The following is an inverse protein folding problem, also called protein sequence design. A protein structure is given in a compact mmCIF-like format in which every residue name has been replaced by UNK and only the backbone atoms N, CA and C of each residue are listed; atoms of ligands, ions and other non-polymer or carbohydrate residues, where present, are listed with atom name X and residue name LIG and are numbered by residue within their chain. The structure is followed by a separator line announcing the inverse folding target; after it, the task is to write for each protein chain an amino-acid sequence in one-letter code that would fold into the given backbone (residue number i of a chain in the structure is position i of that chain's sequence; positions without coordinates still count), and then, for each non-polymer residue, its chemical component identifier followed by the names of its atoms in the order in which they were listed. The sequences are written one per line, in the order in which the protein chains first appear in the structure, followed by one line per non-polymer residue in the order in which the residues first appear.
data_IF_406721630589
#
_entry.id   IF_406721630589
#
_cell.length_a   1.000
_cell.length_b   1.000
_cell.length_c   1.000
_cell.angle_alpha   90.00
_cell.angle_beta   90.00
_cell.angle_gamma   90.00
#
_symmetry.space_group_name_H-M   'P 1'
#
loop_
_entity.id
_entity.type
_entity.pdbx_description
1 polymer ?
#
# COMPACT_ATOMS: atom_id res chain seq x y z
N UNK A 1 28.44 -5.22 71.27
CA UNK A 1 29.23 -5.89 70.23
C UNK A 1 28.74 -6.81 69.78
N UNK A 2 28.95 -7.40 68.09
CA UNK A 2 28.54 -8.49 67.56
C UNK A 2 27.26 -8.42 66.83
N UNK A 3 27.28 -7.94 65.88
CA UNK A 3 26.42 -8.30 64.52
C UNK A 3 26.21 -9.75 63.41
N UNK A 4 25.49 -9.89 62.70
CA UNK A 4 25.50 -11.26 61.96
C UNK A 4 23.96 -11.05 61.41
N UNK A 5 24.20 -10.73 60.13
CA UNK A 5 23.48 -10.53 59.07
C UNK A 5 22.75 -11.59 58.55
N UNK A 6 21.56 -10.90 58.33
CA UNK A 6 20.92 -12.12 57.52
C UNK A 6 20.41 -11.88 56.10
N UNK A 7 21.15 -12.49 55.65
CA UNK A 7 21.35 -12.29 53.88
C UNK A 7 19.32 -12.40 53.03
N UNK A 8 19.22 -11.65 52.24
CA UNK A 8 17.73 -11.69 51.54
C UNK A 8 18.56 -13.08 50.04
N UNK A 9 17.47 -13.82 50.24
CA UNK A 9 17.62 -14.71 49.07
C UNK A 9 17.11 -14.25 47.85
N UNK A 10 17.29 -13.76 47.00
CA UNK A 10 17.07 -13.17 45.79
C UNK A 10 16.30 -14.64 44.52
N UNK A 11 15.29 -14.96 44.77
CA UNK A 11 15.22 -15.72 44.03
C UNK A 11 15.35 -15.06 42.62
N UNK A 12 16.46 -15.82 41.63
CA UNK A 12 16.86 -15.90 40.94
C UNK A 12 15.57 -16.14 39.55
N UNK A 13 15.01 -15.33 38.84
CA UNK A 13 13.91 -15.98 38.17
C UNK A 13 15.39 -16.25 36.74
N UNK A 14 15.31 -17.29 36.53
CA UNK A 14 16.07 -17.97 35.49
C UNK A 14 15.03 -17.64 34.28
N UNK A 15 15.47 -17.16 33.19
CA UNK A 15 14.93 -16.32 32.01
C UNK A 15 15.48 -17.59 31.10
N UNK A 16 14.18 -18.34 31.29
CA UNK A 16 14.22 -19.65 30.23
C UNK A 16 13.59 -18.57 29.14
N UNK A 17 14.53 -17.83 28.30
CA UNK A 17 14.73 -17.41 26.92
C UNK A 17 14.09 -18.72 25.91
N UNK A 18 12.89 -19.07 25.86
CA UNK A 18 12.99 -20.15 24.94
C UNK A 18 11.81 -20.38 24.31
N UNK A 19 11.72 -19.50 23.25
CA UNK A 19 11.21 -20.08 22.03
C UNK A 19 11.55 -19.35 20.79
N UNK A 20 11.74 -20.15 19.58
CA UNK A 20 11.88 -20.10 18.19
C UNK A 20 10.67 -20.50 18.03
N UNK A 21 9.37 -19.45 18.21
CA UNK A 21 8.06 -19.57 17.56
C UNK A 21 7.49 -18.39 16.76
N UNK A 22 6.63 -18.33 16.07
CA UNK A 22 6.18 -17.19 15.32
C UNK A 22 5.79 -16.26 16.15
N UNK A 23 5.55 -15.01 16.14
CA UNK A 23 5.19 -13.75 16.31
C UNK A 23 4.29 -12.87 15.90
N UNK A 24 3.54 -12.58 16.19
CA UNK A 24 2.22 -11.41 15.15
C UNK A 24 2.34 -9.79 16.35
N UNK A 25 2.44 -9.15 16.17
CA UNK A 25 1.91 -8.13 16.36
C UNK A 25 1.08 -6.88 15.76
N UNK A 26 -0.52 -6.82 16.13
CA UNK A 26 -1.15 -5.98 15.67
C UNK A 26 -0.81 -4.27 15.63
N UNK A 27 -0.38 -3.98 14.59
CA UNK A 27 0.15 -2.21 14.70
C UNK A 27 -1.39 -1.36 14.18
N UNK A 28 -1.02 -0.41 15.18
CA UNK A 28 -2.43 0.67 14.67
C UNK A 28 -2.16 1.39 13.45
N UNK A 29 -3.02 1.72 12.46
CA UNK A 29 -3.31 2.51 11.44
C UNK A 29 -2.49 4.02 11.56
N UNK A 30 -3.16 5.25 11.08
CA UNK A 30 -2.20 6.36 11.16
C UNK A 30 -2.72 6.79 11.89
N UNK A 31 -4.55 6.66 11.97
CA UNK A 31 -5.48 7.33 12.96
C UNK A 31 -5.48 6.62 14.12
N UNK A 32 -4.34 5.73 14.41
CA UNK A 32 -4.76 4.83 16.13
C UNK A 32 -5.31 3.79 15.96
N UNK A 33 -6.41 3.28 15.09
CA UNK A 33 -7.17 2.36 14.71
C UNK A 33 -6.74 1.32 14.48
N UNK A 34 -6.82 -0.23 15.39
CA UNK A 34 -6.49 -1.67 14.81
C UNK A 34 -7.52 -2.32 14.10
N UNK A 35 -6.84 -2.75 12.97
CA UNK A 35 -7.59 -4.08 12.56
C UNK A 35 -8.06 -5.51 13.15
N UNK A 36 -8.27 -5.97 12.32
CA UNK A 36 -8.83 -7.84 13.11
C UNK A 36 -7.75 -8.40 12.09
N UNK A 37 -6.76 -9.61 13.18
CA UNK A 37 -6.23 -10.45 12.80
C UNK A 37 -6.59 -11.60 13.62
N UNK A 38 -6.68 -12.61 13.00
CA UNK A 38 -6.70 -14.00 13.65
C UNK A 38 -6.03 -15.22 12.90
N UNK A 39 -5.16 -15.42 14.52
CA UNK A 39 -4.46 -16.04 14.37
C UNK A 39 -4.64 -17.49 14.74
N UNK A 40 -4.06 -18.26 13.27
CA UNK A 40 -4.98 -19.76 13.79
C UNK A 40 -3.33 -20.57 13.57
N UNK A 41 -3.77 -21.77 14.27
CA UNK A 41 -3.17 -22.92 14.64
C UNK A 41 -3.79 -24.12 14.37
N UNK A 42 -3.07 -25.43 14.27
CA UNK A 42 -4.11 -26.65 13.90
C UNK A 42 -4.88 -26.98 15.14
N UNK A 43 -4.80 -26.53 16.12
CA UNK A 43 -5.53 -26.89 17.76
C UNK A 43 -6.04 -25.76 17.56
N UNK A 44 -5.92 -24.12 17.61
CA UNK A 44 -6.65 -23.28 18.26
C UNK A 44 -6.72 -22.04 17.03
N UNK A 45 -7.65 -21.19 17.65
CA UNK A 45 -7.54 -19.84 16.56
C UNK A 45 -7.89 -18.87 17.87
N UNK A 46 -6.76 -17.71 17.76
CA UNK A 46 -7.22 -16.84 18.68
C UNK A 46 -7.46 -15.23 17.82
N UNK A 47 -8.46 -14.04 18.34
CA UNK A 47 -8.66 -12.55 17.69
C UNK A 47 -7.57 -12.06 18.03
N UNK A 48 -6.96 -11.12 17.95
CA UNK A 48 -6.37 -9.70 17.33
C UNK A 48 -7.12 -8.65 17.42
N UNK A 49 -7.92 -7.99 18.57
CA UNK A 49 -8.51 -6.57 17.55
C UNK A 49 -8.02 -5.36 18.11
N UNK A 50 -6.99 -5.26 18.96
CA UNK A 50 -6.61 -4.14 19.68
C UNK A 50 -5.33 -3.76 19.33
N UNK A 51 -5.11 -2.51 19.20
CA UNK A 51 -3.62 -1.72 18.85
C UNK A 51 -2.61 -2.55 19.40
N UNK A 52 -1.46 -3.02 19.31
CA UNK A 52 -0.47 -3.39 20.05
C UNK A 52 -0.67 -4.92 20.92
N UNK A 53 -2.12 -5.35 20.61
CA UNK A 53 -2.22 -7.02 20.76
C UNK A 53 -1.04 -7.50 20.13
N UNK A 54 -0.23 -8.43 20.94
CA UNK A 54 0.46 -9.44 19.99
C UNK A 54 0.09 -11.26 20.23
N UNK A 55 0.51 -12.37 18.85
CA UNK A 55 0.30 -13.48 19.51
C UNK A 55 1.36 -13.92 19.32
N UNK A 56 1.79 -14.44 20.49
CA UNK A 56 3.17 -15.57 19.98
C UNK A 56 3.07 -17.14 20.15
N UNK A 57 3.18 -17.88 18.73
CA UNK A 57 2.84 -19.31 18.87
C UNK A 57 4.21 -20.11 19.27
N UNK A 58 3.87 -20.94 20.14
CA UNK A 58 4.97 -21.88 20.11
C UNK A 58 5.27 -22.91 19.28
N UNK A 59 6.87 -23.65 19.69
CA UNK A 59 6.66 -24.82 18.73
C UNK A 59 5.45 -26.55 18.65
N UNK A 60 4.60 -26.31 19.71
CA UNK A 60 3.60 -27.16 19.99
C UNK A 60 2.22 -26.39 19.23
N UNK A 61 2.10 -25.34 19.01
CA UNK A 61 0.96 -24.57 18.56
C UNK A 61 0.24 -24.18 19.52
N UNK A 62 0.55 -23.88 20.60
CA UNK A 62 -0.17 -23.17 21.53
C UNK A 62 -0.46 -21.64 21.72
N UNK A 63 -1.37 -20.65 21.45
CA UNK A 63 -1.00 -19.48 21.50
C UNK A 63 -0.73 -18.59 22.62
N UNK A 64 -0.27 -17.65 23.00
CA UNK A 64 -0.17 -16.94 24.07
C UNK A 64 -0.32 -15.43 23.41
N UNK A 65 -1.48 -14.74 24.23
CA UNK A 65 -1.79 -13.46 23.59
C UNK A 65 -1.26 -12.06 24.71
N UNK A 66 -0.86 -10.80 24.26
CA UNK A 66 -0.19 -10.10 25.40
C UNK A 66 -0.32 -8.78 24.87
N UNK A 67 -1.04 -7.95 25.50
CA UNK A 67 -0.96 -6.66 25.30
C UNK A 67 0.61 -6.00 25.21
N UNK A 68 1.25 -5.56 23.82
CA UNK A 68 2.76 -4.78 23.77
C UNK A 68 2.58 -3.51 24.50
N UNK A 69 3.34 -2.91 24.60
CA UNK A 69 3.99 -1.73 25.07
C UNK A 69 4.42 -0.88 23.22
N UNK A 70 3.81 0.13 22.53
CA UNK A 70 4.24 0.89 21.91
C UNK A 70 5.55 1.24 21.43
N UNK A 71 6.09 1.92 22.77
CA UNK A 71 7.33 2.02 22.48
C UNK A 71 8.62 1.04 22.47
N UNK A 72 8.14 -0.08 22.97
CA UNK A 72 9.30 -1.26 23.04
C UNK A 72 8.51 -1.86 21.50
N UNK A 73 7.59 -2.05 20.97
CA UNK A 73 7.42 -2.62 19.81
C UNK A 73 8.02 -1.73 18.79
N UNK A 74 7.91 -0.64 18.86
CA UNK A 74 8.58 0.46 17.40
C UNK A 74 10.44 0.09 18.40
N UNK A 75 10.96 -0.01 19.61
CA UNK A 75 12.72 0.19 19.98
C UNK A 75 12.75 -1.34 19.26
N UNK A 76 12.02 -2.79 19.40
CA UNK A 76 12.37 -4.36 18.63
C UNK A 76 12.19 -4.22 17.50
N UNK A 77 11.20 -3.41 16.10
CA UNK A 77 11.14 -3.53 15.09
C UNK A 77 11.16 -2.13 14.19
N UNK A 78 12.02 -1.30 14.96
CA UNK A 78 12.42 -0.32 14.21
C UNK A 78 13.04 -0.43 13.06
N UNK A 79 13.50 -1.22 12.40
CA UNK A 79 14.26 -1.45 11.02
C UNK A 79 13.24 -2.01 10.35
N UNK A 80 12.21 -3.28 10.76
CA UNK A 80 10.51 -3.34 9.86
C UNK A 80 9.95 -2.30 9.78
N UNK A 81 9.68 -1.13 10.65
CA UNK A 81 8.90 -0.35 10.77
C UNK A 81 8.96 0.93 10.21
N UNK A 82 10.34 0.82 9.88
CA UNK A 82 11.15 1.73 8.87
C UNK A 82 11.21 1.42 7.50
N UNK A 83 11.00 -0.17 7.42
CA UNK A 83 11.36 -0.65 6.00
C UNK A 83 9.56 -1.09 5.49
N UNK A 84 8.51 0.02 5.99
CA UNK A 84 7.70 -0.30 5.06
C UNK A 84 7.26 0.24 3.75
N UNK A 85 6.34 -0.80 2.62
CA UNK A 85 6.27 -0.25 1.48
C UNK A 85 5.37 1.20 1.71
N UNK A 86 6.08 2.18 1.23
CA UNK A 86 5.60 3.63 0.33
C UNK A 86 4.00 3.14 -0.16
N UNK A 87 2.97 3.68 0.10
CA UNK A 87 1.44 3.39 0.20
C UNK A 87 1.63 4.03 -1.59
N UNK A 88 0.94 3.14 -2.69
CA UNK A 88 0.75 3.99 -4.28
C UNK A 88 0.00 5.40 -3.71
N UNK A 89 0.69 5.97 -4.77
CA UNK A 89 0.14 7.25 -5.20
C UNK A 89 -0.39 7.09 -6.76
N UNK A 90 -1.68 7.60 -6.40
CA UNK A 90 -2.59 7.75 -7.80
C UNK A 90 -2.61 9.15 -8.46
N UNK A 91 -2.13 9.34 -9.49
CA UNK A 91 -2.72 10.92 -9.87
C UNK A 91 -3.56 10.61 -11.28
N UNK A 92 -4.69 11.38 -11.57
CA UNK A 92 -5.72 11.27 -12.50
C UNK A 92 -5.63 12.79 -13.48
N UNK A 93 -5.63 12.14 -14.71
CA UNK A 93 -5.49 13.04 -15.71
C UNK A 93 -6.78 13.25 -16.87
N UNK A 94 -7.44 14.12 -16.51
CA UNK A 94 -8.73 14.14 -17.92
C UNK A 94 -8.72 14.63 -19.02
N UNK A 95 -9.71 13.89 -20.11
CA UNK A 95 -9.51 14.14 -21.38
C UNK A 95 -10.41 15.00 -21.30
N UNK A 96 -10.76 15.55 -23.06
CA UNK A 96 -11.60 15.82 -23.78
C UNK A 96 -12.51 14.30 -24.20
N UNK A 97 -13.83 14.67 -25.18
CA UNK A 97 -14.17 13.98 -25.68
C UNK A 97 -13.64 13.46 -27.30
N UNK A 98 -13.80 12.30 -27.28
CA UNK A 98 -12.57 11.75 -28.33
C UNK A 98 -11.40 12.49 -28.32
N UNK A 99 -10.45 12.99 -27.67
CA UNK A 99 -9.51 13.17 -27.74
C UNK A 99 -8.56 12.61 -27.05
N UNK A 100 -7.11 12.32 -27.89
CA UNK A 100 -6.07 11.88 -27.17
C UNK A 100 -4.74 12.59 -27.08
N UNK A 101 -4.94 14.22 -28.06
CA UNK A 101 -4.22 14.87 -27.74
C UNK A 101 -4.00 16.11 -26.81
N UNK A 102 -3.05 17.41 -26.82
CA UNK A 102 -3.06 18.64 -26.20
C UNK A 102 -2.77 18.25 -24.40
N UNK A 103 -2.94 17.34 -24.29
CA UNK A 103 -2.55 17.54 -22.67
C UNK A 103 -1.42 18.24 -21.74
N UNK A 104 -0.56 18.40 -22.39
CA UNK A 104 0.49 18.96 -22.25
C UNK A 104 0.53 19.82 -20.76
N UNK A 105 0.00 20.83 -21.12
CA UNK A 105 -0.65 22.11 -20.38
C UNK A 105 -1.07 21.51 -18.76
N UNK A 106 -2.04 20.85 -18.43
CA UNK A 106 -3.06 20.11 -17.67
C UNK A 106 -1.72 19.13 -16.65
N UNK A 107 -1.17 18.01 -17.72
CA UNK A 107 -0.36 17.28 -17.33
C UNK A 107 1.19 17.68 -16.47
N UNK A 108 1.66 19.15 -16.79
CA UNK A 108 2.73 19.37 -16.04
C UNK A 108 2.18 19.62 -14.24
N UNK A 109 1.33 20.06 -13.70
CA UNK A 109 1.08 19.71 -12.46
C UNK A 109 1.33 18.40 -11.99
N UNK A 110 0.81 17.75 -12.55
CA UNK A 110 1.06 15.72 -12.39
C UNK A 110 2.27 15.57 -12.59
N UNK A 111 3.11 15.28 -13.58
CA UNK A 111 4.62 15.52 -13.52
C UNK A 111 5.37 15.55 -12.67
N UNK A 112 5.27 16.93 -11.94
CA UNK A 112 5.99 17.75 -10.94
C UNK A 112 5.92 16.68 -9.47
N UNK A 113 4.45 16.28 -9.40
CA UNK A 113 4.37 15.57 -8.34
C UNK A 113 4.63 14.30 -8.27
N UNK A 114 4.41 13.50 -9.40
CA UNK A 114 5.11 12.04 -10.02
C UNK A 114 6.25 12.49 -9.96
N UNK A 115 7.52 13.36 -10.09
CA UNK A 115 8.56 13.73 -10.21
C UNK A 115 9.31 13.81 -8.35
N UNK A 116 8.67 14.43 -8.13
CA UNK A 116 9.22 14.56 -6.75
C UNK A 116 8.66 13.38 -5.61
N UNK A 117 7.63 12.97 -6.40
CA UNK A 117 7.31 11.61 -5.23
C UNK A 117 8.31 10.28 -5.67
N UNK A 118 9.23 10.09 -7.39
CA UNK A 118 9.63 9.04 -7.29
C UNK A 118 10.62 8.43 -6.25
N UNK A 119 11.45 9.50 -6.36
CA UNK A 119 12.53 9.21 -4.89
C UNK A 119 12.19 8.52 -3.73
N UNK A 120 11.25 8.52 -3.28
CA UNK A 120 10.94 8.37 -2.44
C UNK A 120 10.53 6.66 -2.34
N UNK A 121 10.18 5.77 -3.50
CA UNK A 121 10.32 4.96 -4.10
C UNK A 121 11.45 4.28 -3.84
N UNK A 122 12.15 2.72 -3.62
CA UNK A 122 13.55 2.09 -3.51
C UNK A 122 13.57 1.36 -4.68
N UNK A 123 12.32 0.87 -5.26
CA UNK A 123 11.90 0.32 -6.92
C UNK A 123 10.46 0.39 -7.49
N UNK A 124 10.71 2.05 -8.00
CA UNK A 124 9.75 2.42 -8.15
C UNK A 124 8.99 1.49 -9.79
N UNK A 125 7.55 1.49 -10.12
CA UNK A 125 6.94 0.96 -10.80
C UNK A 125 5.72 1.94 -11.12
N UNK A 126 5.95 2.14 -12.26
CA UNK A 126 4.87 3.68 -12.85
C UNK A 126 3.90 2.49 -13.84
N UNK A 127 2.26 2.96 -13.37
CA UNK A 127 1.43 2.11 -13.83
C UNK A 127 0.71 3.19 -14.75
N UNK A 128 0.37 3.44 -16.39
CA UNK A 128 -0.64 4.41 -16.88
C UNK A 128 -1.61 3.75 -17.55
N UNK A 129 -2.78 3.95 -17.20
CA UNK A 129 -4.16 3.40 -17.57
C UNK A 129 -5.39 4.32 -18.17
N UNK A 130 -5.32 4.17 -19.55
CA UNK A 130 -6.43 4.77 -19.93
C UNK A 130 -7.61 4.30 -19.66
N UNK A 131 -8.75 5.55 -19.73
CA UNK A 131 -10.46 5.12 -19.36
C UNK A 131 -11.25 5.90 -20.89
N UNK A 132 -11.98 5.00 -21.02
CA UNK A 132 -12.76 6.32 -22.03
C UNK A 132 -14.67 6.21 -20.82
N UNK A 133 -15.68 6.81 -21.39
CA UNK A 133 -16.50 7.07 -21.36
C UNK A 133 -17.35 5.87 -22.49
N UNK A 134 -18.58 5.69 -22.47
CA UNK A 134 -19.46 4.39 -22.75
C UNK A 134 -19.98 4.81 -24.04
N UNK A 135 -19.60 6.07 -24.33
CA UNK A 135 -20.04 6.74 -25.90
C UNK A 135 -19.36 5.54 -27.38
N UNK A 136 -19.92 5.40 -28.21
CA UNK A 136 -19.10 4.65 -29.27
C UNK A 136 -19.32 2.95 -28.95
N UNK A 137 -18.44 2.84 -29.78
CA UNK A 137 -17.89 1.31 -29.99
C UNK A 137 -17.05 0.71 -28.77
N UNK A 138 -17.21 -0.33 -28.10
CA UNK A 138 -16.19 -1.34 -27.28
C UNK A 138 -14.61 -1.22 -28.29
N UNK A 139 -14.68 -1.82 -29.66
CA UNK A 139 -13.21 -1.30 -29.95
C UNK A 139 -12.70 -0.11 -30.19
N UNK A 140 -13.49 1.26 -30.55
CA UNK A 140 -13.00 2.38 -30.47
C UNK A 140 -12.55 2.93 -29.28
N UNK A 141 -13.36 2.66 -28.22
CA UNK A 141 -12.84 3.02 -26.81
C UNK A 141 -11.81 2.61 -26.17
N UNK A 142 -11.40 1.18 -26.74
CA UNK A 142 -9.87 -0.01 -26.57
C UNK A 142 -8.79 1.29 -26.92
N UNK A 143 -8.89 1.56 -28.44
CA UNK A 143 -7.77 1.76 -29.04
C UNK A 143 -7.62 3.32 -28.98
N UNK A 144 -8.28 3.74 -28.40
CA UNK A 144 -8.72 5.33 -27.56
C UNK A 144 -8.08 4.98 -26.21
N UNK A 145 -8.34 4.71 -25.31
CA UNK A 145 -8.09 4.27 -24.34
C UNK A 145 -6.30 4.24 -24.12
N UNK A 146 -6.02 2.98 -24.49
CA UNK A 146 -4.75 2.91 -24.92
C UNK A 146 -3.55 3.73 -25.66
N UNK A 147 -4.44 4.62 -26.51
CA UNK A 147 -3.53 5.69 -27.22
C UNK A 147 -3.50 7.04 -26.01
N UNK A 148 -4.45 7.52 -25.11
CA UNK A 148 -4.30 8.34 -24.41
C UNK A 148 -3.08 7.69 -23.05
N UNK A 149 -3.22 6.66 -22.92
CA UNK A 149 -2.22 5.92 -21.98
C UNK A 149 -0.79 5.71 -21.91
N UNK A 150 -0.59 5.71 -23.71
CA UNK A 150 0.62 5.64 -24.43
C UNK A 150 1.24 7.55 -24.38
N UNK A 151 0.35 8.33 -24.88
CA UNK A 151 0.51 9.85 -24.92
C UNK A 151 1.23 10.20 -23.66
N UNK A 152 0.60 9.88 -22.69
CA UNK A 152 0.80 10.38 -21.28
C UNK A 152 2.35 9.41 -20.92
N UNK A 153 2.10 8.29 -21.15
CA UNK A 153 3.40 7.63 -20.95
C UNK A 153 4.67 8.18 -21.97
N UNK A 154 4.68 8.80 -23.17
CA UNK A 154 5.30 9.72 -23.70
C UNK A 154 6.15 10.89 -23.10
N UNK A 155 5.18 11.65 -22.74
CA UNK A 155 5.71 12.67 -21.57
C UNK A 155 6.07 12.69 -20.77
N UNK A 156 5.59 10.87 -19.76
CA UNK A 156 6.89 10.90 -18.31
C UNK A 156 8.10 10.67 -19.12
N UNK A 157 8.37 9.81 -20.18
CA UNK A 157 9.86 9.52 -20.69
C UNK A 157 10.21 10.43 -21.22
N UNK A 158 9.81 11.80 -21.73
CA UNK A 158 10.22 12.86 -22.33
C UNK A 158 11.06 13.67 -20.98
N UNK A 159 10.19 13.62 -19.52
CA UNK A 159 11.11 14.03 -18.48
C UNK A 159 12.16 13.36 -17.97
N UNK A 160 12.47 12.11 -18.79
CA UNK A 160 13.64 11.97 -18.09
C UNK A 160 13.53 10.70 -17.75
N UNK A 161 12.51 10.22 -17.50
CA UNK A 161 11.90 8.91 -16.17
C UNK A 161 11.96 7.56 -17.56
N UNK A 162 12.83 6.17 -16.95
CA UNK A 162 13.07 5.38 -18.04
C UNK A 162 11.65 4.63 -18.50
N UNK A 163 11.63 3.85 -19.65
CA UNK A 163 10.57 3.53 -20.09
C UNK A 163 10.17 1.99 -19.54
N UNK A 164 11.51 1.43 -19.11
CA UNK A 164 11.19 0.11 -18.24
C UNK A 164 10.41 0.13 -17.36
N UNK A 165 10.70 1.51 -16.24
CA UNK A 165 9.43 1.63 -15.01
C UNK A 165 7.95 1.91 -15.12
N UNK A 166 7.57 1.67 -16.46
CA UNK A 166 6.51 2.49 -16.83
C UNK A 166 5.43 1.09 -17.83
N UNK A 167 4.97 0.57 -17.16
CA UNK A 167 3.66 -0.03 -17.79
C UNK A 167 2.34 0.65 -18.50
N UNK A 168 1.87 0.27 -19.71
CA UNK A 168 0.95 0.82 -20.09
C UNK A 168 -0.26 -0.19 -20.45
N UNK A 169 -1.77 0.33 -20.24
CA UNK A 169 -2.29 -0.54 -20.52
C UNK A 169 -3.82 0.48 -21.15
N UNK A 170 -4.60 0.07 -21.71
CA UNK A 170 -5.98 0.66 -22.03
C UNK A 170 -6.95 -0.12 -21.65
N UNK A 171 -8.07 0.55 -21.18
CA UNK A 171 -9.57 -0.53 -20.13
C UNK A 171 -11.08 -0.09 -20.91
N UNK A 172 -10.64 0.95 -22.13
CA UNK A 172 -11.72 1.37 -22.88
C UNK A 172 -13.06 1.66 -21.51
N UNK A 173 -13.88 1.28 -21.71
CA UNK A 173 -15.61 1.73 -21.13
C UNK A 173 -15.73 0.60 -19.77
N UNK A 174 -15.28 -0.21 -19.72
CA UNK A 174 -15.28 -1.48 -18.92
C UNK A 174 -15.03 -0.99 -17.59
N UNK A 175 -14.29 -0.11 -17.07
CA UNK A 175 -13.81 0.18 -15.64
C UNK A 175 -14.14 1.56 -15.90
N UNK A 176 -15.44 1.93 -15.57
CA UNK A 176 -15.99 3.52 -14.85
C UNK A 176 -15.45 3.63 -13.63
N UNK A 177 -15.25 5.26 -13.87
CA UNK A 177 -15.31 6.00 -12.15
C UNK A 177 -16.63 5.40 -11.60
N UNK A 178 -17.39 6.83 -12.98
CA UNK A 178 -18.77 6.77 -12.49
C UNK A 178 -20.07 5.58 -13.57
N UNK A 179 -20.54 5.10 -12.77
CA UNK A 179 -21.31 3.92 -13.72
C UNK A 179 -22.65 5.02 -14.52
N UNK A 180 -22.55 4.55 -15.60
CA UNK A 180 -23.81 5.31 -16.57
C UNK A 180 -23.81 4.04 -17.20
N UNK A 181 -25.46 4.13 -18.06
CA UNK A 181 -25.27 3.93 -18.93
C UNK A 181 -24.90 3.87 -20.07
N UNK A 182 -25.16 3.29 -21.13
CA UNK A 182 -24.24 2.72 -22.79
C UNK A 182 -25.22 4.23 -23.23
N UNK A 183 -24.21 4.90 -24.32
CA UNK A 183 -23.89 6.41 -25.13
C UNK A 183 -24.30 7.47 -24.25
N UNK A 184 -24.50 6.91 -23.09
CA UNK A 184 -24.38 8.46 -21.53
C UNK A 184 -22.54 8.74 -21.99
N UNK A 185 -22.84 10.27 -22.29
CA UNK A 185 -21.06 11.17 -21.73
C UNK A 185 -20.77 11.20 -20.90
N UNK A 186 -19.85 10.86 -19.90
CA UNK A 186 -19.59 11.53 -18.54
C UNK A 186 -17.71 11.76 -18.92
N UNK A 187 -17.64 12.74 -18.06
CA UNK A 187 -16.42 13.04 -18.55
C UNK A 187 -15.30 13.06 -17.53
N UNK A 188 -16.00 12.38 -16.48
CA UNK A 188 -14.91 11.66 -15.26
C UNK A 188 -14.86 10.60 -15.23
N UNK A 189 -15.08 9.37 -16.45
CA UNK A 189 -14.78 8.43 -17.52
C UNK A 189 -13.80 8.81 -18.24
N UNK A 190 -14.01 9.76 -18.60
CA UNK A 190 -12.33 10.10 -19.86
C UNK A 190 -11.22 10.53 -18.97
N UNK A 191 -10.59 9.57 -18.84
CA UNK A 191 -9.65 9.84 -17.93
C UNK A 191 -8.29 8.84 -17.98
N UNK A 192 -6.67 9.18 -17.62
CA UNK A 192 -5.54 8.25 -17.67
C UNK A 192 -5.38 8.53 -15.88
N UNK A 193 -5.24 7.07 -15.66
CA UNK A 193 -4.83 6.78 -14.19
C UNK A 193 -3.23 6.74 -14.27
N UNK A 194 -2.60 7.41 -13.71
CA UNK A 194 -1.09 7.17 -13.60
C UNK A 194 -0.78 6.59 -12.19
N UNK A 195 -0.53 4.98 -11.63
CA UNK A 195 -0.58 4.56 -10.57
C UNK A 195 1.45 4.59 -10.10
N UNK A 196 1.89 5.35 -9.06
CA UNK A 196 3.44 4.91 -8.46
C UNK A 196 3.43 4.14 -7.21
N UNK A 197 4.36 2.91 -7.55
CA UNK A 197 4.07 2.12 -6.33
C UNK A 197 5.61 1.35 -6.12
#
# INVERSE_FOLDING_TARGET
MGAIAVGIIGLAFLIMHWQPGSRVVLLPDANGEAGTVIVTTDSSQQLLSSAYASASVNTRGAITVQAEDAAQVRQRYAATLDARPHPPVSFILYFEFGSAVDIAPAFKPVLAQLLAALPTYPAPEITVIGHTDRVGSLESNDLLSLQRAHKVRDLIVQAGIQPDLIGVSGRGEREPLIATDDEVPEEKNRRVEINLR
#
